data_IF_904931649506
#
_entry.id   IF_904931649506
#
_cell.length_a   1.000
_cell.length_b   1.000
_cell.length_c   1.000
_cell.angle_alpha   90.00
_cell.angle_beta   90.00
_cell.angle_gamma   90.00
#
_symmetry.space_group_name_H-M   'P 1'
#
loop_
_entity.id
_entity.type
_entity.pdbx_description
1 polymer ?
#
# COMPACT_ATOMS: atom_id res chain seq x y z
N UNK A 1 1.94 15.68 -5.61
CA UNK A 1 2.71 14.99 -5.15
C UNK A 1 3.24 14.53 -4.36
N UNK A 2 3.36 13.20 -3.65
CA UNK A 2 4.45 12.97 -2.60
C UNK A 2 4.63 11.63 -2.96
N UNK A 3 5.84 11.10 -3.03
CA UNK A 3 6.39 9.62 -3.25
C UNK A 3 6.46 8.98 -1.48
N UNK A 4 5.92 7.91 -1.51
CA UNK A 4 5.77 7.17 -0.05
C UNK A 4 6.10 6.09 -0.25
N UNK A 5 7.22 5.44 0.58
CA UNK A 5 7.77 3.68 0.72
C UNK A 5 6.63 3.50 1.55
N UNK A 6 5.44 2.45 1.44
CA UNK A 6 5.10 1.86 2.64
C UNK A 6 5.56 0.50 2.90
N UNK A 7 6.00 -0.06 4.20
CA UNK A 7 6.79 -1.04 4.60
C UNK A 7 5.45 -1.93 5.32
N UNK A 8 4.72 -3.08 4.67
CA UNK A 8 3.75 -3.79 5.20
C UNK A 8 4.50 -5.01 5.40
N UNK A 9 4.29 -4.98 6.85
CA UNK A 9 4.61 -6.91 6.92
C UNK A 9 3.56 -7.23 7.40
N UNK A 10 3.28 -8.18 5.55
CA UNK A 10 2.02 -9.16 5.62
C UNK A 10 2.20 -10.41 4.37
N UNK A 11 1.57 -11.12 4.38
CA UNK A 11 1.60 -12.14 3.68
C UNK A 11 1.13 -11.31 1.97
N UNK A 12 1.73 -12.65 0.98
CA UNK A 12 1.04 -12.34 -0.58
C UNK A 12 -0.41 -12.01 -0.61
N UNK A 13 -0.96 -12.33 0.14
CA UNK A 13 -2.46 -12.33 -0.15
C UNK A 13 -3.15 -11.50 0.13
N UNK A 14 -2.50 -10.58 1.57
CA UNK A 14 -3.23 -9.27 1.88
C UNK A 14 -2.07 -8.18 0.91
N UNK A 15 -1.17 -8.55 0.21
CA UNK A 15 -0.68 -7.31 -0.73
C UNK A 15 -1.59 -7.47 -1.58
N UNK A 16 -2.14 -8.44 -2.63
CA UNK A 16 -2.83 -8.44 -3.44
C UNK A 16 -4.20 -7.53 -3.23
N UNK A 17 -4.56 -7.66 -1.97
CA UNK A 17 -5.76 -6.87 -1.77
C UNK A 17 -5.70 -5.61 -1.50
N UNK A 18 -4.63 -4.71 -0.99
CA UNK A 18 -3.47 -3.69 -0.68
C UNK A 18 -3.37 -3.24 -2.51
N UNK A 19 -2.73 -3.92 -3.20
CA UNK A 19 -2.72 -3.33 -4.62
C UNK A 19 -4.17 -3.08 -5.43
N UNK A 20 -5.23 -4.14 -5.35
CA UNK A 20 -6.26 -4.27 -5.87
C UNK A 20 -7.06 -2.70 -5.15
N UNK A 21 -7.06 -2.46 -4.38
CA UNK A 21 -7.53 -1.24 -3.18
C UNK A 21 -6.57 0.16 -3.94
N UNK A 22 -5.71 -0.25 -3.71
CA UNK A 22 -4.70 1.14 -4.50
C UNK A 22 -5.24 1.37 -6.11
N UNK A 23 -5.33 0.58 -6.68
CA UNK A 23 -6.08 0.37 -8.36
C UNK A 23 -7.55 0.96 -8.27
N UNK A 24 -7.92 0.73 -7.40
CA UNK A 24 -9.72 1.20 -7.48
C UNK A 24 -9.44 2.18 -7.21
N UNK A 25 -8.25 3.36 -6.71
CA UNK A 25 -8.50 4.59 -6.22
C UNK A 25 -7.55 5.48 -7.27
N UNK A 26 -7.09 4.66 -8.46
CA UNK A 26 -5.87 5.00 -8.99
C UNK A 26 -5.04 5.58 -8.90
N UNK A 27 -4.54 5.20 -7.24
CA UNK A 27 -3.00 5.81 -7.00
C UNK A 27 -2.14 4.34 -7.45
N UNK A 28 -0.98 5.51 -7.91
CA UNK A 28 0.24 5.20 -8.99
C UNK A 28 0.92 3.95 -7.88
N UNK A 29 1.25 2.89 -7.84
CA UNK A 29 2.09 2.35 -7.43
C UNK A 29 2.43 1.33 -7.99
N UNK A 30 3.95 0.70 -6.60
CA UNK A 30 4.80 -0.67 -7.19
C UNK A 30 5.41 -1.66 -6.21
N UNK A 31 4.76 -2.95 -6.38
CA UNK A 31 5.53 -3.49 -5.25
C UNK A 31 7.17 -3.67 -5.63
N UNK A 32 7.94 -3.54 -4.62
CA UNK A 32 9.39 -3.10 -4.87
C UNK A 32 10.42 -4.36 -3.72
N UNK A 33 9.81 -4.97 -2.99
CA UNK A 33 10.52 -5.95 -2.64
C UNK A 33 9.23 -7.33 -2.15
N UNK A 34 9.67 -8.65 -2.16
CA UNK A 34 8.58 -9.76 -1.68
C UNK A 34 10.09 -10.47 -1.17
N UNK A 35 9.26 -10.88 0.12
CA UNK A 35 9.74 -11.54 1.26
C UNK A 35 9.44 -11.51 2.48
N UNK A 36 9.80 -12.15 3.67
CA UNK A 36 9.50 -11.42 5.06
C UNK A 36 8.44 -10.48 5.33
N UNK A 37 8.78 -9.11 4.43
CA UNK A 37 8.42 -7.80 4.84
C UNK A 37 7.93 -7.37 3.04
N UNK A 38 6.68 -6.88 2.67
CA UNK A 38 6.37 -6.71 1.61
C UNK A 38 6.37 -5.11 1.15
N UNK A 39 7.26 -4.57 0.51
CA UNK A 39 7.10 -2.67 0.74
C UNK A 39 6.82 -2.54 -1.11
N UNK A 40 5.97 -1.44 -1.00
CA UNK A 40 5.29 -1.25 -1.71
C UNK A 40 5.39 0.57 -1.69
N UNK A 41 6.13 1.21 -2.61
CA UNK A 41 6.37 2.19 -3.38
C UNK A 41 4.83 3.03 -3.80
N UNK A 42 4.14 4.23 -3.60
CA UNK A 42 2.80 4.97 -3.76
C UNK A 42 3.70 6.18 -4.53
N UNK A 43 2.92 7.14 -5.54
CA UNK A 43 2.55 8.10 -5.27
C UNK A 43 1.41 8.83 -5.57
N UNK A 44 0.94 9.38 -4.50
CA UNK A 44 -0.13 9.47 -3.76
C UNK A 44 -0.44 11.51 -3.71
N UNK A 45 -1.36 11.53 -2.90
CA UNK A 45 -1.37 12.93 -2.26
C UNK A 45 -1.83 13.29 -0.61
N UNK A 46 -1.39 13.75 -0.18
CA UNK A 46 -0.98 14.31 1.38
C UNK A 46 -2.76 13.35 2.40
N UNK A 47 -3.78 14.14 0.90
CA UNK A 47 -4.68 13.89 1.68
C UNK A 47 -5.27 12.35 1.86
N UNK A 48 -4.88 11.56 0.10
CA UNK A 48 -4.83 10.08 0.21
C UNK A 48 -4.05 9.33 1.42
N UNK A 49 -2.82 9.74 1.60
CA UNK A 49 -1.93 8.94 2.36
C UNK A 49 -2.95 8.55 4.24
N UNK A 50 -3.75 9.29 4.77
CA UNK A 50 -5.00 9.38 5.70
C UNK A 50 -5.68 7.75 5.23
N UNK A 51 -6.32 8.21 4.34
CA UNK A 51 -7.20 7.44 4.13
C UNK A 51 -6.61 5.55 3.87
N UNK A 52 -5.40 5.67 2.94
CA UNK A 52 -4.29 4.39 3.07
C UNK A 52 -4.05 3.91 3.94
N UNK A 53 -3.25 4.80 4.90
CA UNK A 53 -3.25 4.27 6.20
C UNK A 53 -4.16 3.69 6.91
N UNK A 54 -5.29 3.85 7.06
CA UNK A 54 -6.62 3.23 7.71
C UNK A 54 -7.07 2.39 7.04
N UNK A 55 -6.52 1.73 5.98
CA UNK A 55 -6.98 0.58 5.18
C UNK A 55 -5.69 -0.10 5.42
N UNK A 56 -4.40 0.22 5.60
CA UNK A 56 -3.77 -0.61 5.91
C UNK A 56 -3.62 -1.66 7.26
N UNK A 57 -3.76 -0.69 8.11
CA UNK A 57 -4.17 -0.83 9.74
C UNK A 57 -5.28 -1.62 9.82
N UNK A 58 -6.71 -1.89 9.06
CA UNK A 58 -7.53 -3.19 9.01
C UNK A 58 -6.93 -4.18 8.40
N UNK A 59 -6.38 -4.56 7.58
CA UNK A 59 -5.64 -5.35 5.87
C UNK A 59 -4.42 -6.32 7.29
N UNK A 60 -3.79 -5.38 8.06
CA UNK A 60 -2.38 -6.34 8.73
C UNK A 60 -3.13 -6.51 10.24
N UNK A 61 -3.99 -6.18 10.60
CA UNK A 61 -4.53 -6.79 11.83
C UNK A 61 -5.47 -7.97 11.84
#
# INVERSE_FOLDING_TARGET
>A
MVEVLATINTTEKSVGRVCNYLTNRRVKHRVVSSGDNMQIKLLTTRSEISAINRFLEKEVN
#
